data_IF_571993775748
#
_entry.id   IF_571993775748
#
_cell.length_a   1.000
_cell.length_b   1.000
_cell.length_c   1.000
_cell.angle_alpha   90.00
_cell.angle_beta   90.00
_cell.angle_gamma   90.00
#
_symmetry.space_group_name_H-M   'P 1'
#
loop_
_entity.id
_entity.type
_entity.pdbx_description
1 polymer ?
#
# COMPACT_ATOMS: atom_id res chain seq x y z
N UNK A 1 -37.98 -21.00 2.15
CA UNK A 1 -36.55 -20.71 3.50
C UNK A 1 -37.63 -19.65 4.36
N UNK A 2 -37.62 -19.90 5.48
CA UNK A 2 -38.19 -18.36 6.55
C UNK A 2 -37.63 -17.36 6.68
N UNK A 3 -37.47 -16.22 6.76
CA UNK A 3 -37.39 -14.99 7.39
C UNK A 3 -36.45 -15.43 8.39
N UNK A 4 -36.06 -16.45 9.14
CA UNK A 4 -35.16 -15.93 10.42
C UNK A 4 -33.71 -16.85 9.98
N UNK A 5 -34.16 -17.75 8.69
CA UNK A 5 -33.21 -18.64 8.04
C UNK A 5 -31.75 -17.48 7.69
N UNK A 6 -32.67 -16.49 6.79
CA UNK A 6 -31.63 -14.86 6.34
C UNK A 6 -30.91 -14.24 7.19
N UNK A 7 -31.58 -14.31 8.16
CA UNK A 7 -31.16 -13.36 9.51
C UNK A 7 -29.89 -13.97 10.04
N UNK A 8 -30.25 -15.43 10.24
CA UNK A 8 -29.10 -16.13 10.78
C UNK A 8 -28.16 -16.31 10.02
N UNK A 9 -27.81 -16.29 8.52
CA UNK A 9 -26.69 -16.80 7.91
C UNK A 9 -25.82 -15.34 8.11
N UNK A 10 -26.62 -14.18 7.98
CA UNK A 10 -26.26 -12.61 7.42
C UNK A 10 -25.22 -12.61 9.07
N UNK A 11 -26.07 -12.54 10.49
CA UNK A 11 -25.51 -12.22 11.14
C UNK A 11 -24.55 -12.92 11.98
N UNK A 12 -24.71 -14.40 11.48
CA UNK A 12 -23.03 -15.24 11.58
C UNK A 12 -22.24 -14.65 10.98
N UNK A 13 -22.13 -14.24 9.54
CA UNK A 13 -21.20 -13.55 8.96
C UNK A 13 -20.74 -12.47 9.42
N UNK A 14 -21.38 -11.66 9.73
CA UNK A 14 -21.27 -10.04 10.51
C UNK A 14 -20.24 -10.18 11.49
N UNK A 15 -20.70 -11.55 12.73
CA UNK A 15 -20.65 -11.59 13.67
C UNK A 15 -19.06 -12.24 13.45
N UNK A 16 -18.93 -13.14 12.81
CA UNK A 16 -17.46 -13.53 12.56
C UNK A 16 -16.67 -12.32 12.07
N UNK A 17 -17.20 -11.94 11.10
CA UNK A 17 -16.32 -10.66 10.98
C UNK A 17 -15.99 -9.44 11.84
N UNK A 18 -16.94 -9.12 12.78
CA UNK A 18 -16.18 -8.09 14.14
C UNK A 18 -15.69 -8.97 15.03
N UNK A 19 -16.10 -10.12 14.93
CA UNK A 19 -14.62 -11.45 15.60
C UNK A 19 -13.73 -10.91 15.19
N UNK A 20 -13.60 -11.19 14.25
CA UNK A 20 -12.19 -11.51 13.11
C UNK A 20 -11.33 -9.92 13.26
N UNK A 21 -11.93 -8.61 13.43
CA UNK A 21 -11.08 -7.07 13.19
C UNK A 21 -10.89 -6.90 14.72
N UNK A 22 -11.20 -7.39 15.49
CA UNK A 22 -11.43 -7.77 17.19
C UNK A 22 -10.09 -8.30 17.67
N UNK A 23 -10.02 -9.54 17.24
CA UNK A 23 -8.89 -9.87 17.35
C UNK A 23 -7.22 -9.53 16.64
N UNK A 24 -7.58 -9.10 15.10
CA UNK A 24 -6.58 -8.43 14.63
C UNK A 24 -6.09 -7.02 15.48
N UNK A 25 -6.96 -6.31 15.97
CA UNK A 25 -6.52 -5.10 17.09
C UNK A 25 -5.65 -5.40 18.13
N UNK A 26 -6.04 -6.73 18.85
CA UNK A 26 -5.34 -7.29 19.77
C UNK A 26 -4.19 -7.74 19.28
N UNK A 27 -3.39 -8.21 18.29
CA UNK A 27 -2.44 -8.98 17.92
C UNK A 27 -1.65 -7.51 17.36
N UNK A 28 -1.98 -6.71 16.21
CA UNK A 28 -1.06 -5.62 15.83
C UNK A 28 -0.29 -4.62 17.51
N UNK A 29 -1.20 -4.81 18.56
CA UNK A 29 -1.35 -4.71 20.13
C UNK A 29 0.05 -5.45 20.45
N UNK A 30 0.19 -6.94 20.61
CA UNK A 30 0.74 -7.77 20.85
C UNK A 30 1.92 -7.41 20.52
N UNK A 31 2.09 -7.51 19.48
CA UNK A 31 3.65 -7.61 18.73
C UNK A 31 4.60 -6.83 19.66
N UNK A 32 4.67 -6.35 20.32
CA UNK A 32 5.29 -5.52 21.45
C UNK A 32 5.88 -6.76 22.63
N UNK A 33 5.43 -7.59 22.47
CA UNK A 33 5.77 -8.85 23.65
C UNK A 33 6.22 -9.63 23.17
N UNK A 34 8.09 -10.25 23.66
CA UNK A 34 8.89 -11.45 23.64
C UNK A 34 7.86 -12.42 24.47
N UNK A 35 7.75 -13.47 23.46
CA UNK A 35 7.54 -14.92 24.37
C UNK A 35 8.38 -15.95 24.34
N UNK A 36 8.38 -16.78 25.18
CA UNK A 36 9.30 -17.71 25.42
C UNK A 36 8.74 -19.26 25.08
N UNK A 37 9.84 -20.06 24.24
CA UNK A 37 9.39 -21.45 24.39
C UNK A 37 8.40 -22.65 24.89
N UNK A 38 7.84 -23.52 24.44
CA UNK A 38 7.54 -25.10 24.97
C UNK A 38 6.92 -25.37 23.95
N UNK A 39 7.32 -26.94 23.54
CA UNK A 39 7.32 -27.92 22.69
C UNK A 39 6.15 -28.29 22.64
N UNK A 40 5.16 -28.93 21.37
CA UNK A 40 3.62 -29.51 20.51
C UNK A 40 4.29 -30.95 20.64
N UNK A 41 3.44 -31.31 21.00
CA UNK A 41 2.80 -33.38 20.67
C UNK A 41 1.04 -32.87 20.16
N UNK A 42 0.92 -34.16 19.92
CA UNK A 42 -0.87 -34.64 18.96
C UNK A 42 -1.94 -34.05 20.37
N UNK A 43 -1.81 -33.61 21.35
CA UNK A 43 -2.47 -33.62 23.12
C UNK A 43 -3.63 -31.82 21.83
N UNK A 44 -3.31 -31.56 20.76
CA UNK A 44 -3.63 -29.79 20.59
C UNK A 44 -5.10 -30.33 20.51
N UNK A 45 -5.91 -30.77 19.47
CA UNK A 45 -7.55 -30.51 18.65
C UNK A 45 -8.50 -30.85 20.22
N UNK A 46 -8.41 -32.16 20.99
CA UNK A 46 -8.82 -32.36 21.71
C UNK A 46 -9.28 -31.14 22.67
N UNK A 47 -8.05 -30.45 22.85
CA UNK A 47 -8.06 -29.68 24.17
C UNK A 47 -8.59 -28.40 23.38
N UNK A 48 -8.84 -27.83 22.45
CA UNK A 48 -9.67 -27.33 21.54
C UNK A 48 -11.00 -27.17 20.88
N UNK A 49 -11.36 -28.26 21.30
CA UNK A 49 -13.03 -29.16 21.55
C UNK A 49 -13.14 -28.59 22.93
N UNK A 50 -12.49 -29.21 23.85
CA UNK A 50 -13.29 -29.48 25.12
C UNK A 50 -13.27 -27.86 25.47
N UNK A 51 -12.39 -26.78 25.51
CA UNK A 51 -12.12 -25.18 25.94
C UNK A 51 -13.89 -24.39 25.42
N UNK A 52 -13.76 -24.52 24.02
CA UNK A 52 -15.46 -24.51 23.50
C UNK A 52 -16.22 -24.71 24.34
N UNK A 53 -16.40 -26.19 24.63
CA UNK A 53 -17.53 -27.08 24.92
C UNK A 53 -17.66 -26.66 26.81
N UNK A 54 -16.77 -26.09 27.53
CA UNK A 54 -17.00 -25.52 28.75
C UNK A 54 -16.72 -24.26 28.75
N UNK A 55 -17.13 -23.67 27.69
CA UNK A 55 -17.29 -22.13 28.06
C UNK A 55 -18.53 -21.63 28.66
N UNK A 56 -18.71 -20.62 29.84
CA UNK A 56 -19.52 -20.37 30.35
C UNK A 56 -19.95 -19.09 30.10
N UNK A 57 -21.24 -18.82 29.70
CA UNK A 57 -21.74 -17.42 29.18
C UNK A 57 -22.41 -17.05 30.58
N UNK A 58 -21.69 -15.66 30.89
CA UNK A 58 -22.53 -14.94 31.69
C UNK A 58 -23.37 -13.96 31.36
N UNK A 59 -24.76 -14.37 31.57
CA UNK A 59 -25.61 -13.10 30.74
C UNK A 59 -25.81 -11.98 31.82
N UNK A 60 -25.02 -11.94 33.04
CA UNK A 60 -24.87 -10.79 33.90
C UNK A 60 -24.36 -9.84 33.29
N UNK A 61 -23.24 -10.05 32.85
CA UNK A 61 -22.15 -8.85 32.11
C UNK A 61 -21.77 -9.53 30.59
N UNK A 62 -22.67 -9.32 29.50
CA UNK A 62 -22.26 -9.50 28.18
C UNK A 62 -21.25 -8.88 27.53
N UNK A 63 -20.50 -7.88 28.08
CA UNK A 63 -19.24 -7.23 27.37
C UNK A 63 -18.30 -8.17 27.59
N UNK A 64 -18.24 -8.16 29.12
CA UNK A 64 -16.79 -9.23 30.05
C UNK A 64 -17.21 -10.78 29.61
N UNK A 65 -18.39 -11.19 28.87
CA UNK A 65 -18.40 -12.55 28.40
C UNK A 65 -17.81 -12.61 26.85
N UNK A 66 -18.27 -11.52 26.06
CA UNK A 66 -17.46 -11.43 24.87
C UNK A 66 -15.94 -11.15 25.18
N UNK A 67 -15.28 -10.70 26.08
CA UNK A 67 -13.99 -10.34 26.02
C UNK A 67 -13.45 -11.16 26.37
N UNK A 68 -13.91 -12.09 27.35
CA UNK A 68 -13.17 -13.10 27.26
C UNK A 68 -13.14 -14.67 26.45
N UNK A 69 -14.46 -14.46 25.70
CA UNK A 69 -14.92 -15.02 24.60
C UNK A 69 -13.41 -15.05 23.62
N UNK A 70 -13.35 -13.54 23.33
CA UNK A 70 -12.02 -13.56 22.39
C UNK A 70 -10.33 -13.87 23.43
N UNK A 71 -10.54 -13.74 24.31
CA UNK A 71 -8.96 -14.16 25.25
C UNK A 71 -9.59 -15.34 25.12
N UNK A 72 -10.45 -16.42 25.23
CA UNK A 72 -9.88 -17.85 25.12
C UNK A 72 -9.43 -18.29 23.57
N UNK A 73 -10.53 -17.34 22.65
CA UNK A 73 -9.87 -17.71 21.22
C UNK A 73 -8.42 -17.85 21.04
N UNK A 74 -7.90 -16.36 21.32
CA UNK A 74 -6.53 -16.32 21.45
C UNK A 74 -5.58 -17.06 22.21
N UNK A 75 -6.18 -17.76 23.33
CA UNK A 75 -5.37 -18.94 24.03
C UNK A 75 -5.72 -20.28 23.19
N UNK A 76 -6.26 -20.42 22.38
CA UNK A 76 -6.60 -21.63 21.81
C UNK A 76 -5.99 -21.58 20.19
N UNK A 77 -5.49 -20.66 20.27
CA UNK A 77 -4.83 -20.22 18.75
C UNK A 77 -3.60 -20.23 19.60
N UNK A 78 -2.90 -20.08 20.15
CA UNK A 78 -1.50 -20.24 21.08
C UNK A 78 -1.42 -21.65 21.34
N UNK A 79 -2.44 -22.13 21.62
CA UNK A 79 -1.78 -23.76 21.97
C UNK A 79 -2.21 -24.59 20.79
N UNK A 80 -2.25 -23.80 19.39
CA UNK A 80 -2.73 -24.54 18.26
C UNK A 80 -1.59 -23.99 17.10
N UNK A 81 -0.73 -23.39 16.79
CA UNK A 81 0.03 -22.87 16.01
C UNK A 81 1.31 -23.19 15.91
N UNK A 82 2.00 -24.47 15.67
CA UNK A 82 3.42 -24.90 15.57
C UNK A 82 4.47 -23.18 14.99
N UNK A 83 5.38 -23.13 16.11
CA UNK A 83 6.23 -22.42 15.72
C UNK A 83 7.32 -22.42 14.78
N UNK A 84 7.35 -22.10 13.60
CA UNK A 84 8.46 -22.25 12.63
C UNK A 84 9.79 -21.26 12.97
N UNK A 85 10.85 -21.65 12.98
CA UNK A 85 12.08 -20.99 13.26
C UNK A 85 12.18 -20.24 11.99
N UNK A 86 12.83 -18.60 11.49
CA UNK A 86 13.03 -18.14 10.65
C UNK A 86 13.78 -18.95 9.77
N UNK A 87 13.01 -18.93 8.35
CA UNK A 87 13.68 -19.04 7.30
C UNK A 87 15.21 -19.03 7.31
N UNK A 88 16.00 -19.76 7.23
CA UNK A 88 17.36 -20.23 6.75
C UNK A 88 17.92 -19.88 5.35
N UNK A 89 18.28 -18.86 5.00
CA UNK A 89 18.08 -17.82 3.56
C UNK A 89 18.75 -18.81 2.18
N UNK A 90 19.66 -19.70 3.00
CA UNK A 90 20.63 -20.74 2.57
C UNK A 90 20.52 -22.06 1.90
N UNK A 91 19.07 -22.84 2.65
CA UNK A 91 18.78 -23.62 2.27
C UNK A 91 18.06 -24.42 1.37
N UNK A 92 19.27 -24.85 0.21
CA UNK A 92 18.43 -25.28 -1.16
C UNK A 92 17.24 -25.82 -1.21
N UNK A 93 15.89 -25.41 -1.22
CA UNK A 93 14.51 -26.23 -1.34
C UNK A 93 15.13 -27.74 -1.76
N UNK A 94 15.13 -28.98 -0.98
CA UNK A 94 14.49 -30.25 -1.55
C UNK A 94 13.36 -29.87 -2.75
N UNK A 95 13.28 -30.76 -3.79
CA UNK A 95 12.36 -30.52 -4.29
C UNK A 95 11.28 -31.09 -3.79
N UNK A 96 9.65 -31.21 -3.75
CA UNK A 96 8.94 -31.93 -3.58
C UNK A 96 8.54 -33.04 -4.22
N UNK A 97 8.20 -34.19 -3.07
CA UNK A 97 8.07 -35.70 -3.52
C UNK A 97 7.37 -36.01 -4.63
N UNK A 98 6.54 -35.28 -5.41
CA UNK A 98 5.54 -35.47 -6.88
C UNK A 98 6.48 -34.24 -7.81
N UNK A 99 7.67 -33.99 -7.41
CA UNK A 99 8.38 -33.09 -8.82
C UNK A 99 9.35 -33.54 -9.26
N UNK A 100 9.67 -33.85 -10.48
CA UNK A 100 10.74 -34.74 -11.18
C UNK A 100 11.48 -33.81 -12.17
N UNK A 101 11.94 -34.67 -12.86
CA UNK A 101 12.87 -33.93 -14.20
C UNK A 101 11.91 -33.64 -15.24
N UNK A 102 10.52 -34.45 -15.41
CA UNK A 102 10.03 -34.57 -16.82
C UNK A 102 8.76 -32.99 -16.47
N UNK A 103 8.47 -32.68 -15.07
CA UNK A 103 8.00 -31.93 -14.61
C UNK A 103 9.27 -30.66 -14.53
N UNK A 104 10.12 -30.50 -14.63
CA UNK A 104 10.89 -28.87 -14.52
C UNK A 104 11.41 -28.85 -16.02
N UNK A 105 11.66 -29.66 -17.23
CA UNK A 105 11.64 -29.62 -18.47
C UNK A 105 10.39 -29.19 -18.86
N UNK A 106 9.17 -29.89 -18.63
CA UNK A 106 7.78 -29.23 -19.08
C UNK A 106 7.73 -27.77 -18.64
N UNK A 107 8.07 -26.99 -17.63
CA UNK A 107 7.99 -25.80 -17.28
C UNK A 107 9.23 -24.82 -17.95
N UNK A 108 10.70 -25.17 -18.34
CA UNK A 108 11.24 -25.27 -18.87
C UNK A 108 10.67 -24.85 -20.51
N UNK A 109 10.38 -25.57 -21.12
CA UNK A 109 10.00 -25.68 -22.71
C UNK A 109 8.89 -24.71 -22.59
N UNK A 110 7.98 -24.61 -21.71
CA UNK A 110 6.37 -23.43 -22.08
C UNK A 110 7.02 -22.08 -21.34
N UNK A 111 7.91 -22.14 -20.42
CA UNK A 111 8.97 -20.75 -20.34
C UNK A 111 9.40 -20.38 -21.81
N UNK A 112 10.42 -21.52 -22.13
CA UNK A 112 10.61 -20.83 -23.66
C UNK A 112 9.96 -20.85 -24.79
N UNK A 113 8.98 -21.63 -25.10
CA UNK A 113 7.71 -21.03 -26.20
C UNK A 113 7.12 -20.11 -25.74
N UNK A 114 6.69 -19.69 -24.59
CA UNK A 114 5.80 -17.94 -24.24
C UNK A 114 6.90 -16.99 -24.64
N UNK A 115 8.44 -17.22 -24.41
CA UNK A 115 9.45 -16.41 -24.66
C UNK A 115 9.74 -15.89 -26.26
N UNK A 116 9.93 -17.35 -27.14
CA UNK A 116 9.58 -16.99 -28.52
C UNK A 116 8.41 -16.07 -29.03
N UNK A 117 7.44 -16.48 -29.05
CA UNK A 117 6.18 -15.71 -29.43
C UNK A 117 6.94 -15.00 -28.94
N UNK A 118 6.71 -13.74 -27.44
CA UNK A 118 7.11 -12.83 -27.56
C UNK A 118 7.63 -11.81 -28.22
N UNK A 119 9.19 -12.79 -28.79
CA UNK A 119 9.36 -12.36 -29.46
C UNK A 119 9.32 -12.17 -31.31
N UNK A 120 8.71 -12.96 -31.11
CA UNK A 120 8.15 -13.43 -32.67
C UNK A 120 6.96 -13.80 -32.84
N UNK A 121 5.77 -12.55 -32.40
CA UNK A 121 4.93 -12.33 -32.59
C UNK A 121 3.70 -12.86 -33.64
N UNK A 122 3.70 -14.82 -33.99
CA UNK A 122 2.66 -15.14 -35.31
C UNK A 122 2.00 -15.96 -34.54
N UNK A 123 0.97 -16.22 -35.12
CA UNK A 123 -0.43 -16.84 -34.99
C UNK A 123 -0.20 -18.20 -34.32
N UNK A 124 0.50 -18.61 -35.56
CA UNK A 124 1.52 -20.17 -35.80
C UNK A 124 2.90 -20.42 -34.03
N UNK A 125 3.06 -19.12 -33.73
CA UNK A 125 4.15 -19.42 -32.53
C UNK A 125 3.33 -19.20 -30.99
N UNK A 126 1.80 -18.61 -31.27
CA UNK A 126 1.38 -18.66 -30.26
C UNK A 126 0.51 -19.82 -29.96
N UNK A 127 -0.54 -20.52 -31.19
CA UNK A 127 -0.69 -21.48 -31.05
C UNK A 127 0.29 -22.82 -30.65
N UNK A 128 1.19 -22.78 -30.71
CA UNK A 128 2.50 -23.85 -30.27
C UNK A 128 2.98 -23.30 -28.60
N UNK A 129 2.95 -22.59 -28.48
CA UNK A 129 2.98 -22.18 -26.91
C UNK A 129 2.00 -22.84 -26.55
N UNK A 130 0.43 -22.07 -27.02
CA UNK A 130 -0.91 -23.02 -26.44
C UNK A 130 -0.66 -24.39 -26.08
N UNK A 131 -0.24 -24.98 -27.01
CA UNK A 131 0.12 -26.70 -27.05
C UNK A 131 0.85 -26.99 -25.94
N UNK A 132 2.17 -26.10 -26.15
CA UNK A 132 3.21 -26.91 -25.09
C UNK A 132 2.53 -26.36 -23.50
N UNK A 133 1.98 -25.27 -23.10
CA UNK A 133 1.33 -24.81 -22.22
C UNK A 133 0.44 -25.23 -21.54
N UNK A 134 -0.54 -26.12 -22.17
CA UNK A 134 -1.47 -27.26 -22.05
C UNK A 134 -1.12 -28.65 -21.29
N UNK A 135 0.43 -29.16 -22.33
CA UNK A 135 0.75 -30.27 -22.25
C UNK A 135 1.21 -29.92 -20.69
N UNK A 136 2.23 -28.90 -20.35
CA UNK A 136 2.42 -28.70 -18.82
C UNK A 136 1.69 -28.73 -18.19
N UNK A 137 0.46 -28.12 -18.21
CA UNK A 137 -0.65 -28.03 -17.05
C UNK A 137 -1.38 -29.69 -17.24
N UNK A 138 -1.38 -30.72 -18.13
CA UNK A 138 -1.83 -31.71 -18.18
C UNK A 138 -0.84 -32.72 -17.13
N UNK A 139 0.36 -32.74 -17.86
CA UNK A 139 1.34 -33.55 -17.06
C UNK A 139 1.72 -33.02 -15.39
N UNK A 140 1.33 -31.98 -14.86
CA UNK A 140 1.43 -31.43 -13.79
C UNK A 140 -0.04 -32.03 -13.23
N UNK A 141 -1.30 -32.02 -13.78
CA UNK A 141 -2.05 -32.32 -13.43
C UNK A 141 -2.42 -34.17 -13.10
N UNK A 142 -1.43 -35.08 -13.68
CA UNK A 142 -1.22 -36.40 -13.86
C UNK A 142 -0.20 -36.50 -12.92
N UNK A 143 0.41 -35.38 -12.82
CA UNK A 143 1.74 -35.89 -11.29
C UNK A 143 1.26 -34.84 -10.25
N UNK A 144 -0.17 -34.72 -9.90
CA UNK A 144 -1.05 -33.93 -8.51
C UNK A 144 -0.66 -32.69 -8.13
N UNK A 145 -0.29 -31.81 -9.10
CA UNK A 145 0.37 -30.36 -9.41
C UNK A 145 -0.73 -29.58 -9.54
N UNK A 146 -2.02 -30.08 -10.33
CA UNK A 146 -3.33 -29.67 -10.68
C UNK A 146 -3.77 -28.67 -9.72
N UNK A 147 -4.94 -27.53 -9.72
CA UNK A 147 -5.03 -26.66 -8.76
C UNK A 147 -6.30 -27.66 -8.27
N UNK A 148 -6.08 -28.63 -7.31
CA UNK A 148 -6.93 -29.24 -6.54
C UNK A 148 -8.16 -28.75 -5.71
N UNK A 149 -9.09 -28.69 -5.72
CA UNK A 149 -10.49 -27.88 -5.26
C UNK A 149 -10.02 -28.30 -3.74
N UNK A 150 -9.07 -27.69 -2.93
CA UNK A 150 -9.32 -27.69 -1.45
C UNK A 150 -8.61 -26.59 -1.20
N UNK A 151 -9.54 -25.57 -0.70
CA UNK A 151 -8.75 -24.21 0.59
C UNK A 151 -8.67 -25.41 1.29
N UNK A 152 -7.35 -25.39 1.48
CA UNK A 152 -7.10 -26.00 2.81
C UNK A 152 -7.64 -25.20 4.20
N UNK A 153 -8.83 -26.08 4.89
CA UNK A 153 -9.44 -25.01 6.01
C UNK A 153 -7.94 -24.29 6.62
N UNK A 154 -6.85 -25.02 6.93
CA UNK A 154 -5.71 -24.83 7.78
C UNK A 154 -4.90 -23.69 7.32
N UNK A 155 -5.46 -22.92 6.71
CA UNK A 155 -4.50 -21.58 6.07
C UNK A 155 -5.26 -20.59 7.28
N UNK A 156 -4.27 -19.66 8.25
CA UNK A 156 -5.07 -18.65 8.97
C UNK A 156 -4.83 -17.46 8.48
N UNK A 157 -6.25 -17.04 8.61
CA UNK A 157 -6.45 -15.35 8.04
C UNK A 157 -5.32 -14.41 8.13
N UNK A 158 -5.43 -13.29 8.04
CA UNK A 158 -4.75 -11.79 8.38
C UNK A 158 -4.29 -11.68 9.55
N UNK A 159 -5.67 -12.05 10.38
CA UNK A 159 -5.98 -12.44 12.05
C UNK A 159 -5.11 -13.83 12.32
N UNK A 160 -4.50 -14.67 11.83
CA UNK A 160 -3.66 -15.74 12.31
C UNK A 160 -4.40 -16.22 12.92
N UNK A 161 -5.69 -16.53 12.79
CA UNK A 161 -6.94 -17.39 13.28
C UNK A 161 -7.16 -18.54 12.25
N UNK A 162 -7.52 -19.73 12.10
CA UNK A 162 -8.01 -20.77 11.41
C UNK A 162 -9.09 -20.90 11.01
N UNK A 163 -9.88 -20.84 9.49
CA UNK A 163 -11.13 -20.90 9.54
C UNK A 163 -11.84 -22.35 10.49
N UNK A 164 -11.35 -23.37 10.78
CA UNK A 164 -11.29 -24.61 11.37
C UNK A 164 -11.82 -24.28 13.37
N UNK A 165 -10.99 -23.27 13.64
CA UNK A 165 -10.74 -23.37 14.75
C UNK A 165 -12.62 -21.99 15.40
N UNK A 166 -13.02 -21.64 14.13
CA UNK A 166 -13.80 -20.72 14.22
C UNK A 166 -15.56 -21.88 14.13
N UNK A 167 -15.10 -23.10 12.69
CA UNK A 167 -15.93 -23.74 12.64
C UNK A 167 -16.13 -24.35 13.91
N UNK A 168 -15.89 -24.84 14.91
CA UNK A 168 -15.89 -25.51 16.31
C UNK A 168 -16.66 -24.90 17.22
N UNK A 169 -16.07 -23.42 17.42
CA UNK A 169 -17.04 -22.76 18.10
C UNK A 169 -18.48 -21.84 17.70
N UNK A 170 -18.62 -21.96 16.31
CA UNK A 170 -20.08 -21.37 15.95
C UNK A 170 -21.64 -21.14 16.54
N UNK A 171 -21.93 -22.21 17.12
CA UNK A 171 -22.75 -22.26 18.03
C UNK A 171 -22.99 -20.86 19.21
N UNK A 172 -21.34 -21.02 20.11
CA UNK A 172 -20.69 -20.30 21.10
C UNK A 172 -21.12 -18.75 20.35
N UNK A 173 -20.29 -18.68 19.62
CA UNK A 173 -20.36 -17.15 18.64
C UNK A 173 -21.75 -16.61 18.22
N UNK A 174 -22.49 -17.44 17.94
CA UNK A 174 -24.43 -17.01 17.76
C UNK A 174 -24.15 -17.05 18.41
N UNK A 175 -24.60 -17.48 19.93
CA UNK A 175 -25.18 -17.03 20.81
C UNK A 175 -24.77 -15.85 21.74
N UNK A 176 -23.42 -15.58 21.68
CA UNK A 176 -22.79 -14.43 21.99
C UNK A 176 -23.25 -13.28 21.65
N UNK A 177 -23.20 -13.32 20.01
CA UNK A 177 -23.65 -12.34 19.31
C UNK A 177 -25.34 -11.88 18.88
N UNK A 178 -26.25 -12.80 19.13
CA UNK A 178 -26.86 -12.66 19.37
C UNK A 178 -27.96 -11.86 20.67
N UNK A 179 -26.85 -12.30 22.05
CA UNK A 179 -27.27 -11.92 23.37
C UNK A 179 -26.51 -10.38 23.28
N UNK A 180 -25.64 -10.10 22.47
CA UNK A 180 -24.99 -8.98 22.51
C UNK A 180 -26.04 -7.93 21.73
N UNK A 181 -27.22 -8.26 20.39
CA UNK A 181 -27.26 -7.64 19.49
C UNK A 181 -28.86 -7.29 20.00
N UNK A 182 -29.63 -8.32 20.83
CA UNK A 182 -30.69 -8.78 21.75
C UNK A 182 -30.79 -7.01 22.75
N UNK A 183 -29.51 -7.12 23.94
CA UNK A 183 -29.58 -6.30 24.47
C UNK A 183 -28.85 -5.16 23.85
N UNK A 184 -28.56 -4.69 22.80
CA UNK A 184 -27.80 -3.52 22.11
C UNK A 184 -26.63 -3.13 22.93
N UNK A 185 -25.92 -3.63 23.22
CA UNK A 185 -24.68 -3.98 23.92
C UNK A 185 -23.70 -3.99 22.90
N UNK A 186 -23.03 -2.80 22.60
CA UNK A 186 -21.79 -3.09 21.49
C UNK A 186 -20.40 -2.92 22.04
N UNK A 187 -19.63 -3.76 21.43
CA UNK A 187 -18.39 -3.87 21.84
C UNK A 187 -17.65 -2.98 21.27
N UNK A 188 -16.50 -2.06 21.99
CA UNK A 188 -15.92 -0.58 21.37
C UNK A 188 -14.96 -1.01 20.10
N UNK A 189 -14.77 -2.49 20.26
CA UNK A 189 -14.07 -2.91 19.57
C UNK A 189 -14.54 -3.15 18.09
N UNK A 190 -16.05 -3.09 17.94
CA UNK A 190 -16.73 -3.07 16.41
C UNK A 190 -17.08 -1.92 15.85
N UNK A 191 -16.55 -0.82 16.42
CA UNK A 191 -16.59 1.02 16.14
C UNK A 191 -15.39 1.28 15.64
N UNK A 192 -14.23 0.21 15.50
CA UNK A 192 -13.08 0.44 15.02
C UNK A 192 -12.77 -0.70 14.14
N UNK A 193 -12.34 -0.02 12.57
CA UNK A 193 -12.37 -0.61 11.32
C UNK A 193 -11.33 -0.90 10.90
N UNK A 194 -10.43 -1.81 10.96
CA UNK A 194 -8.66 -2.21 10.65
C UNK A 194 -9.12 -1.65 8.79
N UNK A 195 -8.30 -0.98 8.53
CA UNK A 195 -8.55 -0.97 6.65
C UNK A 195 -7.29 -1.60 6.20
N UNK A 196 -7.67 -2.53 5.23
CA UNK A 196 -6.36 -3.23 4.68
C UNK A 196 -6.07 -2.82 3.28
N UNK A 197 -5.19 -1.89 2.76
CA UNK A 197 -4.67 -1.41 1.29
C UNK A 197 -4.51 -3.09 0.33
N UNK A 198 -5.78 -3.30 -0.29
CA UNK A 198 -5.06 -4.68 -1.02
C UNK A 198 -4.39 -4.03 -2.23
N UNK A 199 -3.12 -4.37 -2.16
CA UNK A 199 -2.01 -3.60 -3.09
C UNK A 199 -2.46 -4.82 -4.84
N UNK A 200 -2.60 -4.20 -5.77
CA UNK A 200 -2.53 -4.78 -7.16
C UNK A 200 -1.52 -5.62 -7.33
N UNK A 201 -1.56 -6.52 -8.50
CA UNK A 201 -0.01 -7.33 -8.63
C UNK A 201 0.32 -6.44 -9.84
N UNK A 202 1.28 -6.29 -10.82
CA UNK A 202 1.76 -5.23 -11.06
C UNK A 202 1.82 -4.27 -11.70
N UNK A 203 2.65 -3.53 -10.47
CA UNK A 203 3.20 -2.25 -10.87
C UNK A 203 4.54 -2.07 -10.41
N UNK A 204 5.43 -1.58 -11.03
CA UNK A 204 6.69 -0.68 -10.73
C UNK A 204 6.17 0.63 -9.97
N UNK A 205 6.46 0.94 -8.73
CA UNK A 205 5.80 1.64 -7.80
C UNK A 205 7.69 2.66 -7.64
N UNK A 206 7.17 3.95 -8.72
CA UNK A 206 8.11 5.25 -8.76
C UNK A 206 7.48 6.25 -8.66
N UNK A 207 7.39 6.69 -7.41
CA UNK A 207 7.56 8.32 -6.32
C UNK A 207 7.44 8.01 -5.41
N UNK A 208 8.85 8.77 -4.51
CA UNK A 208 9.16 8.01 -3.41
C UNK A 208 9.56 9.20 -2.31
N UNK A 209 8.36 10.33 -2.75
CA UNK A 209 7.81 11.28 -1.36
C UNK A 209 6.82 10.49 -0.75
N UNK A 210 6.97 11.27 0.43
CA UNK A 210 5.87 10.71 1.54
C UNK A 210 3.95 10.47 0.98
N UNK A 211 4.21 11.27 -0.02
CA UNK A 211 2.74 10.75 -0.59
C UNK A 211 2.89 10.18 -2.15
N UNK A 212 2.15 9.27 -2.70
CA UNK A 212 2.06 9.14 -3.89
C UNK A 212 0.74 8.91 -4.67
N UNK A 213 0.67 8.63 -6.45
CA UNK A 213 -0.41 8.94 -7.11
C UNK A 213 -1.20 7.18 -6.41
N UNK A 214 -2.47 7.29 -6.33
CA UNK A 214 -2.79 5.89 -6.59
C UNK A 214 -3.03 5.16 -7.97
N UNK A 215 -3.17 5.58 -8.69
CA UNK A 215 -2.91 5.79 -10.18
C UNK A 215 -1.87 6.65 -10.80
N UNK A 216 -1.46 5.88 -11.89
CA UNK A 216 -0.61 7.43 -12.63
C UNK A 216 -1.48 8.58 -13.22
N UNK A 217 -1.14 9.79 -13.11
CA UNK A 217 -1.89 10.81 -13.95
C UNK A 217 -2.56 10.99 -14.97
N UNK A 218 -2.09 10.41 -15.98
CA UNK A 218 -2.72 9.81 -17.56
C UNK A 218 -3.64 8.87 -17.57
N UNK A 219 -3.53 7.97 -16.59
CA UNK A 219 -4.80 6.99 -16.10
C UNK A 219 -5.84 6.84 -15.88
N UNK A 220 -5.57 8.53 -14.67
CA UNK A 220 -6.44 8.72 -14.13
C UNK A 220 -7.39 9.80 -15.02
N UNK A 221 -6.68 11.02 -15.53
CA UNK A 221 -7.32 11.52 -16.71
C UNK A 221 -8.43 10.74 -17.88
N UNK A 222 -7.53 10.05 -18.21
CA UNK A 222 -8.41 9.06 -19.54
C UNK A 222 -9.31 8.51 -18.55
N UNK A 223 -9.29 8.39 -17.50
CA UNK A 223 -10.72 7.55 -17.05
C UNK A 223 -12.10 8.70 -16.83
N UNK A 224 -11.88 9.88 -15.69
CA UNK A 224 -12.42 11.28 -15.79
C UNK A 224 -12.69 11.46 -16.77
N UNK A 225 -11.83 11.49 -18.27
CA UNK A 225 -12.19 12.37 -19.52
C UNK A 225 -13.48 11.19 -21.13
N UNK A 226 -13.62 9.94 -19.59
CA UNK A 226 -14.31 9.05 -20.81
C UNK A 226 -15.70 9.77 -20.51
N UNK A 227 -15.93 9.97 -19.11
CA UNK A 227 -17.11 10.75 -18.92
C UNK A 227 -17.98 12.08 -19.80
N UNK A 228 -16.84 12.85 -20.48
CA UNK A 228 -16.76 13.53 -21.50
C UNK A 228 -16.70 13.14 -22.58
N UNK A 229 -16.73 12.03 -23.01
CA UNK A 229 -16.22 11.60 -24.40
C UNK A 229 -15.02 11.23 -25.29
N UNK A 230 -13.87 10.69 -24.24
CA UNK A 230 -12.79 10.64 -24.91
C UNK A 230 -12.94 9.11 -25.25
N UNK A 231 -12.56 8.58 -26.17
CA UNK A 231 -12.56 7.49 -26.47
C UNK A 231 -10.85 6.90 -26.96
N UNK A 232 -10.12 7.56 -26.82
CA UNK A 232 -8.96 7.20 -27.21
C UNK A 232 -8.07 6.55 -25.65
N UNK A 233 -6.52 5.51 -25.90
CA UNK A 233 -6.45 4.63 -25.08
C UNK A 233 -5.65 5.60 -23.66
N UNK A 234 -5.05 4.86 -23.12
CA UNK A 234 -3.99 5.78 -21.92
C UNK A 234 -2.68 5.86 -22.06
N UNK A 235 -2.16 4.83 -22.89
CA UNK A 235 -1.29 4.97 -23.47
C UNK A 235 -0.87 6.11 -24.68
N UNK A 236 -2.38 6.31 -25.28
CA UNK A 236 -2.17 7.67 -26.34
C UNK A 236 -2.04 9.00 -25.62
N UNK A 237 -1.96 8.94 -24.36
CA UNK A 237 -2.77 9.86 -23.49
C UNK A 237 -1.61 10.47 -22.80
N UNK A 238 -0.75 9.57 -22.13
CA UNK A 238 0.52 9.68 -20.93
C UNK A 238 1.55 10.87 -21.89
N UNK A 239 2.02 10.61 -23.60
CA UNK A 239 2.99 11.01 -24.54
C UNK A 239 2.14 12.79 -24.13
N UNK A 240 1.36 13.22 -24.97
CA UNK A 240 0.52 14.11 -24.60
C UNK A 240 0.63 15.19 -23.81
N UNK A 241 0.16 13.92 -22.39
CA UNK A 241 0.36 14.82 -21.13
C UNK A 241 1.56 15.22 -20.98
N UNK A 242 2.44 14.74 -20.71
CA UNK A 242 3.82 14.91 -20.90
C UNK A 242 4.47 16.35 -21.10
N UNK A 243 4.00 16.18 -23.30
CA UNK A 243 4.13 17.03 -24.15
C UNK A 243 3.91 18.61 -23.45
N UNK A 244 2.11 18.02 -23.04
CA UNK A 244 1.15 19.50 -22.56
C UNK A 244 1.95 19.77 -21.17
N UNK A 245 2.46 19.57 -20.25
CA UNK A 245 2.68 19.58 -18.89
C UNK A 245 4.27 20.49 -19.46
N UNK A 246 5.09 20.09 -20.18
CA UNK A 246 6.43 20.37 -20.75
C UNK A 246 6.63 21.55 -21.43
N UNK A 247 5.54 21.72 -22.59
CA UNK A 247 5.42 22.73 -22.67
C UNK A 247 4.51 24.04 -22.66
N UNK A 248 3.59 24.15 -21.49
CA UNK A 248 2.84 25.06 -20.60
C UNK A 248 4.19 25.01 -19.68
N UNK A 249 4.99 24.13 -19.06
CA UNK A 249 5.91 24.69 -18.17
C UNK A 249 7.13 25.95 -18.82
N UNK A 250 7.49 25.51 -19.93
CA UNK A 250 8.03 26.38 -20.61
C UNK A 250 7.58 27.63 -21.42
N UNK A 251 6.30 27.78 -21.44
CA UNK A 251 5.71 29.04 -21.17
C UNK A 251 5.57 29.83 -20.12
N UNK A 252 5.03 29.05 -19.10
CA UNK A 252 4.52 29.52 -17.88
C UNK A 252 5.18 29.11 -16.57
N UNK A 253 6.75 29.20 -16.49
CA UNK A 253 7.46 28.63 -15.16
C UNK A 253 6.93 28.49 -13.96
N UNK A 254 6.96 27.47 -12.72
CA UNK A 254 6.76 27.23 -12.08
C UNK A 254 5.22 27.73 -11.98
N UNK A 255 4.58 26.61 -12.42
CA UNK A 255 3.16 27.32 -12.34
C UNK A 255 2.12 28.20 -12.69
N UNK A 256 3.40 29.22 -13.45
CA UNK A 256 2.67 30.40 -13.97
C UNK A 256 2.52 31.47 -13.10
N UNK A 257 3.47 31.28 -11.67
CA UNK A 257 4.13 32.30 -10.64
C UNK A 257 4.36 33.47 -11.31
N UNK A 258 3.61 34.58 -11.18
CA UNK A 258 3.82 36.02 -11.48
C UNK A 258 3.36 36.41 -12.57
N UNK A 259 2.45 35.55 -13.77
CA UNK A 259 1.91 35.45 -15.04
C UNK A 259 0.26 34.92 -15.36
N UNK A 260 0.13 33.88 -14.65
CA UNK A 260 -1.46 33.34 -14.67
C UNK A 260 -1.57 32.18 -12.74
N UNK A 261 -2.44 32.35 -13.03
CA UNK A 261 -3.40 31.55 -11.43
C UNK A 261 -2.65 30.21 -11.87
N UNK A 262 -2.78 29.54 -10.60
CA UNK A 262 -2.08 27.89 -10.77
C UNK A 262 -2.44 27.02 -11.47
N UNK A 263 -4.28 27.22 -11.03
CA UNK A 263 -5.50 26.57 -11.66
C UNK A 263 -5.83 26.87 -13.66
N UNK A 264 -4.96 28.27 -13.54
CA UNK A 264 -5.36 28.11 -15.23
C UNK A 264 -4.24 27.37 -16.19
N UNK A 265 -2.74 27.38 -15.09
CA UNK A 265 -1.64 26.52 -15.87
C UNK A 265 -2.03 24.94 -15.92
N UNK A 266 -3.07 24.87 -14.62
CA UNK A 266 -3.71 23.20 -15.03
C UNK A 266 -4.25 23.08 -15.88
N UNK A 267 -5.20 24.47 -16.19
CA UNK A 267 -6.52 24.13 -17.07
C UNK A 267 -5.64 24.47 -18.38
N UNK A 268 -4.74 24.55 -18.80
CA UNK A 268 -3.87 24.70 -20.13
C UNK A 268 -3.48 23.24 -20.52
N UNK A 269 -2.92 23.06 -19.06
CA UNK A 269 -1.85 21.58 -19.02
C UNK A 269 -3.44 20.73 -19.73
N UNK A 270 -4.73 20.52 -19.35
CA UNK A 270 -5.30 19.97 -19.46
C UNK A 270 -6.04 19.94 -21.14
N UNK A 271 -6.49 21.34 -21.40
CA UNK A 271 -6.73 21.73 -22.58
C UNK A 271 -5.77 20.91 -23.97
N UNK A 272 -4.92 21.32 -23.75
CA UNK A 272 -3.62 20.80 -24.86
C UNK A 272 -3.61 19.44 -24.70
N UNK A 273 -3.48 18.88 -23.55
CA UNK A 273 -3.67 17.10 -23.45
C UNK A 273 -4.59 16.64 -24.06
N UNK A 274 -5.84 17.18 -24.49
CA UNK A 274 -6.92 16.44 -24.62
C UNK A 274 -7.42 17.35 -25.70
N UNK A 275 -6.53 18.06 -26.62
CA UNK A 275 -7.14 19.29 -27.85
C UNK A 275 -6.92 17.48 -29.14
N UNK A 276 -8.33 18.17 -29.72
CA UNK A 276 -8.44 17.28 -31.14
C UNK A 276 -8.91 15.72 -30.28
N UNK A 277 -8.88 15.37 -29.18
CA UNK A 277 -9.55 14.45 -28.59
C UNK A 277 -10.65 13.96 -28.26
N UNK A 278 -11.81 14.94 -27.62
CA UNK A 278 -12.85 15.11 -27.16
C UNK A 278 -14.00 15.55 -27.89
N UNK A 279 -15.40 15.26 -27.73
CA UNK A 279 -16.14 15.50 -29.01
C UNK A 279 -16.16 16.98 -28.81
N UNK A 280 -16.93 17.88 -29.86
CA UNK A 280 -16.91 19.48 -30.43
C UNK A 280 -17.77 19.84 -28.94
N UNK A 281 -18.32 19.20 -28.50
CA UNK A 281 -19.80 19.35 -27.82
C UNK A 281 -19.10 19.17 -26.05
N UNK A 282 -18.22 18.44 -25.53
CA UNK A 282 -17.97 18.68 -24.47
C UNK A 282 -17.25 19.79 -23.82
N UNK A 283 -17.96 19.35 -22.60
CA UNK A 283 -17.48 20.57 -21.82
C UNK A 283 -16.05 20.28 -21.25
N UNK A 284 -15.20 20.75 -21.58
CA UNK A 284 -13.69 21.01 -21.39
C UNK A 284 -13.32 21.58 -19.85
N UNK A 285 -14.24 22.80 -19.52
CA UNK A 285 -13.88 23.11 -18.59
C UNK A 285 -14.26 22.79 -17.09
N UNK A 286 -15.32 21.87 -17.68
CA UNK A 286 -16.51 21.14 -15.85
C UNK A 286 -14.68 19.58 -16.42
N UNK A 287 -14.19 19.61 -17.21
CA UNK A 287 -13.56 18.15 -17.29
C UNK A 287 -12.18 19.05 -16.62
N UNK A 288 -11.49 20.36 -16.37
CA UNK A 288 -10.82 20.59 -15.89
C UNK A 288 -10.89 20.76 -14.14
N UNK A 289 -12.05 21.24 -13.75
CA UNK A 289 -12.49 21.80 -12.61
C UNK A 289 -12.49 20.37 -12.26
N UNK A 290 -13.14 19.08 -12.32
CA UNK A 290 -12.67 18.15 -11.84
C UNK A 290 -12.34 17.25 -11.64
N UNK A 291 -11.12 17.34 -12.44
CA UNK A 291 -9.50 16.74 -12.29
C UNK A 291 -8.66 17.72 -11.35
N UNK A 292 -8.58 19.15 -11.44
CA UNK A 292 -8.43 20.13 -10.69
C UNK A 292 -8.59 19.72 -9.02
N UNK A 293 -10.20 19.46 -9.11
CA UNK A 293 -10.80 18.98 -7.68
C UNK A 293 -10.34 17.63 -6.95
N UNK A 294 -10.44 16.47 -8.06
CA UNK A 294 -10.03 15.61 -7.68
C UNK A 294 -8.62 15.37 -7.39
N UNK A 295 -7.56 15.59 -7.88
CA UNK A 295 -6.73 15.74 -7.68
C UNK A 295 -5.92 16.42 -5.99
N UNK A 296 -6.78 17.23 -5.39
CA UNK A 296 -7.21 17.66 -4.06
C UNK A 296 -7.18 16.45 -3.00
N UNK A 297 -7.98 15.59 -3.42
CA UNK A 297 -8.59 14.16 -2.65
C UNK A 297 -7.37 13.55 -2.39
N UNK A 298 -7.97 12.35 -1.54
CA UNK A 298 -7.32 10.48 -1.24
C UNK A 298 -7.85 10.08 -2.52
N UNK A 299 -8.43 10.47 -3.36
CA UNK A 299 -9.15 9.75 -4.88
C UNK A 299 -7.51 9.51 -5.77
N UNK A 300 -7.21 10.80 -5.48
CA UNK A 300 -5.64 10.72 -6.54
C UNK A 300 -4.60 10.00 -5.64
N UNK A 301 -4.40 10.28 -4.34
CA UNK A 301 -3.71 10.13 -3.42
C UNK A 301 -3.45 9.17 -2.40
N UNK A 302 -2.68 8.61 -1.98
CA UNK A 302 -1.91 7.43 -1.21
C UNK A 302 -0.89 8.07 -0.50
N UNK A 303 -0.76 7.57 1.05
CA UNK A 303 1.01 7.37 1.66
C UNK A 303 1.51 6.71 0.94
N UNK A 304 2.83 7.30 1.02
CA UNK A 304 4.30 6.03 0.31
C UNK A 304 4.26 4.79 1.40
N UNK A 305 4.56 3.55 1.05
CA UNK A 305 4.81 2.81 2.12
C UNK A 305 5.89 2.71 2.89
N UNK A 306 5.43 3.02 4.15
CA UNK A 306 6.55 3.11 5.71
C UNK A 306 6.53 4.60 5.46
N UNK A 307 5.74 5.95 4.78
CA UNK A 307 6.12 6.96 5.10
C UNK A 307 5.13 7.66 6.56
N UNK A 308 4.20 6.94 7.41
CA UNK A 308 3.36 6.95 8.33
C UNK A 308 4.55 6.68 9.37
N UNK A 309 5.18 5.53 9.20
CA UNK A 309 5.90 4.79 10.50
C UNK A 309 7.36 5.85 10.69
N UNK A 310 8.09 6.21 9.51
CA UNK A 310 9.19 7.34 9.21
C UNK A 310 9.07 8.58 9.75
N UNK A 311 7.97 9.36 9.56
CA UNK A 311 7.36 10.15 10.15
C UNK A 311 6.85 9.99 11.47
N UNK A 312 6.46 9.33 12.30
CA UNK A 312 5.99 8.95 13.41
C UNK A 312 7.25 8.92 13.94
N UNK A 313 8.41 7.75 13.50
CA UNK A 313 9.82 7.87 14.68
C UNK A 313 10.11 9.03 14.59
N UNK A 314 10.54 9.45 13.41
CA UNK A 314 11.36 11.24 13.51
C UNK A 314 10.83 11.89 14.47
N UNK A 315 9.35 12.11 14.90
CA UNK A 315 8.72 12.96 15.58
C UNK A 315 8.90 12.59 17.33
N UNK A 316 8.57 11.13 17.07
CA UNK A 316 8.43 10.15 18.70
C UNK A 316 10.06 10.77 19.27
N UNK A 317 11.53 11.28 18.40
CA UNK A 317 12.73 11.34 18.61
C UNK A 317 12.51 13.11 18.68
N UNK A 318 11.81 13.83 18.74
CA UNK A 318 11.80 15.18 19.27
C UNK A 318 12.07 15.71 18.02
N UNK A 319 12.70 15.33 16.32
CA UNK A 319 13.20 16.11 15.40
C UNK A 319 11.73 16.55 14.56
N UNK A 320 11.84 17.74 14.01
CA UNK A 320 10.68 18.93 13.30
C UNK A 320 11.11 18.75 12.06
N UNK A 321 10.42 18.57 11.29
CA UNK A 321 9.77 18.46 10.30
C UNK A 321 8.87 19.18 9.03
N UNK A 322 9.83 19.77 8.29
CA UNK A 322 8.78 20.28 7.29
C UNK A 322 8.83 19.87 5.60
N UNK A 323 7.99 20.52 4.78
CA UNK A 323 7.89 19.90 3.87
C UNK A 323 8.48 21.32 2.89
N UNK A 324 9.56 20.84 1.35
CA UNK A 324 9.56 21.35 0.76
C UNK A 324 9.56 20.79 -0.60
N UNK A 325 8.68 21.67 -1.88
CA UNK A 325 7.74 20.87 -2.69
C UNK A 325 8.19 21.83 -3.93
N UNK A 326 8.51 21.33 -5.11
CA UNK A 326 8.68 21.92 -6.15
C UNK A 326 6.63 21.53 -6.95
N UNK A 327 5.91 22.34 -5.98
CA UNK A 327 4.39 21.97 -5.58
C UNK A 327 3.69 23.50 -6.19
N UNK A 328 2.18 23.28 -6.69
CA UNK A 328 1.45 24.19 -6.69
C UNK A 328 0.59 24.59 -5.52
N UNK A 329 -0.30 25.34 -4.89
CA UNK A 329 -0.81 25.79 -3.32
C UNK A 329 -1.95 24.46 -3.03
N UNK A 330 -1.82 23.61 -3.82
CA UNK A 330 -3.13 22.61 -3.39
C UNK A 330 -2.28 21.82 -2.54
N UNK A 331 -0.99 21.66 -2.65
CA UNK A 331 -0.25 20.61 -1.47
C UNK A 331 -1.08 20.96 -0.34
N UNK A 332 -1.31 21.91 0.25
CA UNK A 332 -1.64 22.07 1.67
C UNK A 332 -2.92 21.38 1.69
N UNK A 333 -3.57 21.28 1.01
CA UNK A 333 -5.24 20.98 1.29
C UNK A 333 -4.94 19.56 0.70
N UNK A 334 -4.08 18.63 -0.13
CA UNK A 334 -3.92 17.35 -0.05
C UNK A 334 -2.92 16.80 1.09
N UNK A 335 -1.99 17.07 1.80
CA UNK A 335 -1.73 16.51 3.15
C UNK A 335 -2.80 17.10 3.71
N UNK A 336 -3.58 17.93 4.12
CA UNK A 336 -4.96 17.58 5.41
C UNK A 336 -5.59 16.91 4.62
N UNK A 337 -6.31 16.45 3.72
CA UNK A 337 -7.07 15.23 3.01
C UNK A 337 -6.51 13.99 3.35
N UNK A 338 -4.63 14.04 3.39
CA UNK A 338 -4.19 12.51 3.76
C UNK A 338 -3.78 12.85 5.43
N UNK A 339 -4.45 13.52 6.44
CA UNK A 339 -4.04 13.21 7.26
C UNK A 339 -2.86 13.50 7.90
N UNK A 340 -2.18 13.81 7.29
CA UNK A 340 -0.58 14.16 7.40
C UNK A 340 0.45 16.03 7.96
N UNK A 341 -1.08 16.83 7.20
CA UNK A 341 -0.35 18.34 7.68
C UNK A 341 -0.04 18.27 8.97
N UNK A 342 -0.92 17.85 9.73
CA UNK A 342 -0.43 18.38 11.42
C UNK A 342 0.91 17.33 12.11
N UNK A 343 2.01 16.76 11.04
CA UNK A 343 3.19 16.31 11.32
C UNK A 343 4.32 17.10 10.96
N UNK A 344 4.00 18.37 10.35
CA UNK A 344 4.65 19.33 9.55
C UNK A 344 5.01 20.50 10.17
N UNK A 345 5.94 21.12 10.64
CA UNK A 345 5.78 22.70 11.41
C UNK A 345 5.63 23.85 10.55
N UNK A 346 6.10 23.46 9.10
CA UNK A 346 5.68 24.38 8.19
C UNK A 346 5.58 23.15 6.89
N UNK A 347 5.29 24.03 5.37
CA UNK A 347 4.77 23.16 4.27
C UNK A 347 4.92 24.61 3.39
N UNK A 348 6.25 24.54 2.58
CA UNK A 348 6.31 25.35 0.78
C UNK A 348 6.53 24.61 -0.03
N UNK A 349 6.03 25.37 -0.91
CA UNK A 349 5.78 25.00 -2.01
C UNK A 349 6.80 26.74 -3.33
N UNK A 350 6.97 25.54 -4.38
CA UNK A 350 7.73 26.26 -5.07
C UNK A 350 6.63 27.85 -5.36
N UNK A 351 5.82 27.46 -5.72
CA UNK A 351 4.46 28.17 -5.94
C UNK A 351 4.53 29.51 -5.34
N UNK A 352 4.37 29.07 -3.99
CA UNK A 352 4.36 30.15 -2.65
C UNK A 352 5.41 31.16 -2.57
N UNK A 353 6.56 30.15 -2.71
CA UNK A 353 8.35 31.14 -2.11
C UNK A 353 8.15 32.01 -3.86
N UNK A 354 7.64 31.53 -4.71
CA UNK A 354 8.23 31.77 -6.49
C UNK A 354 9.59 31.29 -7.07
N UNK A 355 10.38 30.58 -5.71
CA UNK A 355 11.34 29.64 -6.38
C UNK A 355 11.51 28.47 -6.19
N UNK A 356 11.58 27.82 -7.34
CA UNK A 356 11.67 25.82 -7.75
C UNK A 356 13.07 25.77 -7.07
N UNK A 357 12.57 24.61 -6.49
CA UNK A 357 14.49 23.20 -6.41
C UNK A 357 14.86 23.04 -7.84
N UNK A 358 16.20 23.21 -8.03
CA UNK A 358 17.76 23.60 -7.57
C UNK A 358 17.60 24.62 -6.50
N UNK A 359 16.79 25.89 -6.98
CA UNK A 359 17.01 27.37 -6.50
C UNK A 359 17.33 27.09 -4.62
N UNK A 360 18.62 27.92 -4.55
CA UNK A 360 18.86 27.96 -2.75
C UNK A 360 18.32 28.10 -2.27
N UNK A 361 17.09 29.69 -2.40
CA UNK A 361 16.09 30.68 -1.91
C UNK A 361 15.08 29.65 -1.15
N UNK A 362 14.80 28.95 -1.68
CA UNK A 362 13.75 27.90 -1.22
C UNK A 362 14.11 26.73 0.21
N UNK A 363 15.34 26.64 0.06
CA UNK A 363 15.52 26.07 1.35
C UNK A 363 16.37 27.04 2.27
N UNK A 364 16.43 28.58 2.14
CA UNK A 364 16.53 29.34 2.94
C UNK A 364 15.53 30.09 3.32
N UNK A 365 14.17 29.46 3.04
CA UNK A 365 12.74 30.12 3.19
C UNK A 365 12.29 29.18 4.34
N UNK A 366 12.68 27.91 4.20
CA UNK A 366 12.99 26.97 4.68
C UNK A 366 13.31 26.83 5.98
N UNK A 367 14.94 27.54 6.28
CA UNK A 367 15.13 27.81 7.37
C UNK A 367 14.47 29.05 8.19
N UNK A 368 14.43 29.70 7.20
CA UNK A 368 13.59 31.28 8.19
C UNK A 368 11.82 30.47 8.28
N UNK A 369 11.74 29.63 8.56
CA UNK A 369 9.83 29.16 8.24
C UNK A 369 10.57 27.94 10.01
N UNK A 370 11.65 27.69 10.31
CA UNK A 370 12.14 27.19 11.50
C UNK A 370 12.96 27.75 12.15
N UNK A 371 12.57 28.90 12.24
CA UNK A 371 13.15 30.41 13.60
C UNK A 371 14.77 30.31 13.23
N UNK A 372 15.11 30.20 11.61
CA UNK A 372 16.61 30.31 11.27
C UNK A 372 17.66 29.47 11.72
N UNK A 373 17.12 28.34 11.83
CA UNK A 373 17.84 26.73 11.68
C UNK A 373 18.73 26.83 10.87
N UNK A 374 20.22 26.64 11.09
CA UNK A 374 21.39 26.36 10.63
C UNK A 374 21.67 25.38 9.67
N UNK A 375 21.92 25.32 8.52
CA UNK A 375 21.89 24.15 7.44
C UNK A 375 22.73 23.18 8.26
N UNK A 376 23.56 23.20 8.68
CA UNK A 376 24.24 22.29 8.94
C UNK A 376 23.35 21.19 9.76
N UNK A 377 22.36 21.21 10.57
CA UNK A 377 21.37 20.99 11.39
C UNK A 377 20.20 20.43 10.87
N UNK A 378 20.05 20.52 9.10
CA UNK A 378 19.21 20.34 8.83
C UNK A 378 19.24 19.21 7.25
N UNK A 379 18.45 18.26 7.35
CA UNK A 379 18.16 17.39 6.76
C UNK A 379 16.93 17.58 5.60
N UNK A 380 17.38 17.08 3.98
CA UNK A 380 16.47 16.65 3.04
C UNK A 380 16.46 15.51 2.57
N UNK A 381 15.28 15.05 2.70
CA UNK A 381 14.63 13.87 1.91
C UNK A 381 13.80 14.06 0.67
N UNK A 382 14.32 13.15 -0.33
CA UNK A 382 13.55 13.50 -1.20
C UNK A 382 14.47 12.40 -2.59
N UNK A 383 13.23 12.14 -3.63
CA UNK A 383 13.54 10.94 -4.76
C UNK A 383 14.37 11.64 -6.19
N UNK A 384 14.19 12.91 -5.86
CA UNK A 384 15.05 13.85 -7.54
C UNK A 384 16.20 14.11 -7.27
N UNK A 385 17.32 13.67 -7.76
CA UNK A 385 19.01 13.89 -7.81
C UNK A 385 18.97 15.24 -7.64
N UNK A 386 18.88 16.10 -8.74
CA UNK A 386 19.39 17.55 -8.62
C UNK A 386 18.27 18.38 -7.95
N UNK A 387 16.97 18.26 -7.91
CA UNK A 387 16.35 18.94 -7.04
C UNK A 387 16.46 18.72 -5.64
N UNK A 388 16.41 17.76 -5.38
CA UNK A 388 16.88 16.86 -3.79
C UNK A 388 17.71 16.91 -3.26
N UNK A 389 18.68 15.94 -3.94
CA UNK A 389 19.84 15.48 -3.42
C UNK A 389 21.04 16.73 -3.40
N UNK A 390 21.31 17.17 -4.97
CA UNK A 390 22.00 17.85 -4.86
C UNK A 390 21.41 19.53 -4.72
N UNK A 391 20.52 19.78 -4.61
CA UNK A 391 19.87 20.93 -4.25
C UNK A 391 20.61 21.66 -2.74
N UNK A 392 20.19 20.24 -1.61
CA UNK A 392 20.05 20.45 -0.86
C UNK A 392 21.61 20.45 0.17
N UNK A 393 22.30 20.02 -0.57
CA UNK A 393 23.57 19.84 -0.39
C UNK A 393 24.70 21.06 -0.75
N UNK A 394 23.87 21.68 -1.91
CA UNK A 394 24.62 22.83 -2.58
C UNK A 394 23.70 24.33 -1.43
N UNK A 395 22.80 23.90 -1.27
CA UNK A 395 22.08 24.99 0.32
C UNK A 395 23.16 24.95 1.37
N UNK A 396 23.95 23.63 1.58
CA UNK A 396 24.77 23.44 2.65
C UNK A 396 24.08 22.76 3.50
N UNK A 397 22.92 22.38 3.18
CA UNK A 397 22.02 21.26 4.35
C UNK A 397 22.95 19.44 4.27
N UNK A 398 22.29 18.62 4.58
CA UNK A 398 22.66 17.48 4.66
C UNK A 398 21.50 16.96 3.54
N UNK A 399 21.50 15.51 2.66
CA UNK A 399 21.04 14.99 2.02
C UNK A 399 20.70 13.66 1.87
N UNK A 400 19.47 13.10 1.54
CA UNK A 400 19.35 11.63 1.79
C UNK A 400 18.42 11.50 0.33
N UNK A 401 18.32 10.58 -0.66
CA UNK A 401 18.18 10.02 -1.66
C UNK A 401 17.20 8.90 -1.36
N UNK A 402 16.08 9.08 -1.71
CA UNK A 402 15.16 7.48 -1.73
C UNK A 402 14.87 7.06 -3.37
N UNK A 403 15.03 6.50 -3.92
CA UNK A 403 15.31 5.92 -5.43
C UNK A 403 15.53 4.68 -5.75
N UNK A 404 15.00 4.06 -6.18
CA UNK A 404 15.13 2.86 -6.84
C UNK A 404 15.96 3.00 -8.11
N UNK A 405 16.60 3.99 -8.80
CA UNK A 405 17.50 4.53 -9.47
C UNK A 405 19.28 3.59 -9.85
N UNK A 406 19.04 2.99 -10.93
CA UNK A 406 20.72 2.51 -10.43
C UNK A 406 21.55 4.19 -11.12
N UNK A 407 21.98 4.30 -9.96
CA UNK A 407 23.06 5.10 -9.66
C UNK A 407 24.01 5.12 -10.84
N UNK A 408 23.75 6.30 -11.74
CA UNK A 408 24.69 6.30 -12.73
C UNK A 408 25.71 7.35 -12.18
N UNK A 409 25.34 8.68 -11.46
CA UNK A 409 25.82 9.64 -11.26
C UNK A 409 27.07 9.57 -9.96
N UNK A 410 27.82 9.44 -10.17
CA UNK A 410 29.37 9.02 -8.77
C UNK A 410 29.04 10.14 -7.98
N UNK A 411 28.81 11.53 -8.49
CA UNK A 411 28.82 12.27 -7.49
C UNK A 411 27.44 11.98 -5.94
N UNK A 412 26.59 11.01 -6.19
CA UNK A 412 26.04 10.73 -4.47
C UNK A 412 26.51 9.57 -4.46
N UNK A 413 26.71 9.90 -3.00
CA UNK A 413 27.46 8.85 -2.17
C UNK A 413 26.57 7.81 -1.71
N UNK A 414 26.93 6.23 -2.08
CA UNK A 414 25.84 5.48 -2.27
C UNK A 414 25.37 4.69 -1.17
N UNK A 415 25.95 6.13 0.40
CA UNK A 415 25.27 5.52 1.92
C UNK A 415 24.50 6.42 1.95
N UNK A 416 24.11 7.33 1.23
CA UNK A 416 22.98 8.19 1.49
C UNK A 416 21.92 8.11 0.54
N UNK A 417 21.87 6.42 -0.10
CA UNK A 417 20.54 6.19 -0.91
C UNK A 417 20.18 4.95 -0.34
N UNK A 418 18.61 5.23 -0.43
CA UNK A 418 17.92 4.50 -0.26
C UNK A 418 16.68 4.05 -0.94
N UNK A 419 16.22 2.26 -1.03
CA UNK A 419 15.41 2.27 -2.18
C UNK A 419 13.97 2.42 -2.10
N UNK A 420 13.91 2.56 -0.86
CA UNK A 420 12.31 3.19 -0.52
C UNK A 420 12.26 3.62 1.22
N UNK A 421 11.19 4.19 1.61
CA UNK A 421 11.29 4.60 3.18
C UNK A 421 11.18 4.03 3.86
N UNK A 422 11.07 2.32 3.90
CA UNK A 422 11.12 1.65 4.87
C UNK A 422 12.81 0.88 5.09
N UNK A 423 13.70 0.94 4.26
CA UNK A 423 14.77 0.31 3.98
C UNK A 423 15.70 2.15 4.72
N UNK A 424 15.17 3.44 4.40
CA UNK A 424 15.53 4.78 5.45
C UNK A 424 15.35 4.37 6.83
N UNK A 425 14.09 4.05 6.77
CA UNK A 425 13.42 3.84 8.36
C UNK A 425 14.15 3.23 9.05
N UNK A 426 14.51 1.79 8.64
CA UNK A 426 15.61 0.67 8.96
C UNK A 426 16.86 1.02 9.36
N UNK A 427 17.50 1.85 8.30
CA UNK A 427 18.91 2.45 8.44
C UNK A 427 19.01 3.43 9.47
N UNK A 428 18.02 4.08 9.99
CA UNK A 428 17.84 4.96 10.87
C UNK A 428 17.42 4.33 12.02
N UNK A 429 16.25 3.49 12.46
CA UNK A 429 16.05 2.73 13.29
C UNK A 429 17.40 1.64 13.94
N UNK A 430 18.15 1.12 13.46
CA UNK A 430 19.63 0.56 13.51
C UNK A 430 20.69 1.22 13.50
N UNK A 431 20.98 2.68 14.03
CA UNK A 431 22.21 3.68 13.70
C UNK A 431 22.89 3.26 12.55
N UNK A 432 22.58 2.89 11.42
CA UNK A 432 23.30 3.07 10.25
C UNK A 432 23.50 4.59 9.77
N UNK A 433 22.05 5.12 9.82
CA UNK A 433 22.15 6.77 9.48
C UNK A 433 22.14 7.52 10.83
N UNK A 434 23.04 7.90 11.29
CA UNK A 434 22.81 9.44 12.22
C UNK A 434 22.30 10.46 11.30
N UNK A 435 20.77 10.69 12.42
CA UNK A 435 20.34 12.10 12.55
C UNK A 435 20.83 13.22 13.15
#
# INVERSE_FOLDING_TARGET
MSFVDIRFKELLKCGVTALKCTLRLRMENLANVSIIKKQSGQSSRLKQKKKFENFTIDTSNLLDTYENFCNTLLEIREDSIPIISKPNVFAMRKPVPWWDADCSEAVKKSKNALRFYKLNPTIENYIEYKKIDAFKKRLNSEKGVGPIQSRRDSTPGLDDIPYKLISNGQKTILKIFNMLWDNQCIPKSWKTQCVIPILKPDKPEHDFNFYRFRIHPWQYYSIVARDYGFKGSENDLKPRLLESYKAVWNEYPNFGKGLISWEDWWNHVVKRTFKGQLPKSADVNCLCDKLINDFKTAKCWRLAEGADKILNMLRNQGISLGVISNFDPRLVEILQNMHIYNKFHFVLTSFDIGCPKPDKKIFDHASIAYENVHPRACLHIGDDIEKDYKAARNAGWHALLVSNQKLKDKSVAAKHVFGNLYELHDAIYNDKVKL
#
